data_IF_438569573449
#
_entry.id   IF_438569573449
#
_cell.length_a   1.000
_cell.length_b   1.000
_cell.length_c   1.000
_cell.angle_alpha   90.00
_cell.angle_beta   90.00
_cell.angle_gamma   90.00
#
_symmetry.space_group_name_H-M   'P 1'
#
loop_
_entity.id
_entity.type
_entity.pdbx_description
1 polymer ?
#
# COMPACT_ATOMS: atom_id res chain seq x y z
N UNK A 1 -23.81 -22.57 -5.53
CA UNK A 1 -23.05 -21.90 -4.71
C UNK A 1 -22.57 -21.12 -5.75
N UNK A 2 -23.04 -20.15 -5.31
CA UNK A 2 -22.09 -18.71 -6.04
C UNK A 2 -20.66 -19.04 -5.62
N UNK A 3 -19.86 -18.59 -6.87
CA UNK A 3 -18.29 -18.77 -5.85
C UNK A 3 -18.32 -17.14 -6.11
N UNK A 4 -17.62 -16.98 -4.95
CA UNK A 4 -17.13 -15.88 -4.23
C UNK A 4 -15.81 -16.09 -4.13
N UNK A 5 -15.34 -14.54 -4.46
CA UNK A 5 -13.56 -14.15 -4.80
C UNK A 5 -13.32 -14.27 -3.11
N UNK A 6 -11.91 -14.64 -2.80
CA UNK A 6 -10.90 -15.20 -3.34
C UNK A 6 -10.81 -16.30 -4.27
N UNK A 7 -10.00 -16.85 -5.62
CA UNK A 7 -10.56 -17.91 -6.04
C UNK A 7 -9.37 -19.14 -5.16
N UNK A 8 -8.44 -18.83 -4.83
CA UNK A 8 -7.12 -19.45 -3.90
C UNK A 8 -7.67 -20.50 -3.44
N UNK A 9 -8.33 -19.89 -2.10
CA UNK A 9 -8.90 -20.94 -1.07
C UNK A 9 -9.73 -22.16 -1.99
N UNK A 10 -10.53 -22.15 -3.00
CA UNK A 10 -11.19 -22.91 -4.06
C UNK A 10 -10.20 -23.75 -4.89
N UNK A 11 -8.97 -23.51 -4.53
CA UNK A 11 -8.08 -24.43 -5.17
C UNK A 11 -8.67 -25.24 -7.10
N UNK A 12 -9.00 -23.81 -7.28
CA UNK A 12 -9.62 -23.70 -8.91
C UNK A 12 -8.10 -23.68 -9.71
N UNK A 13 -7.20 -23.18 -8.89
CA UNK A 13 -6.07 -23.19 -9.92
C UNK A 13 -5.19 -24.31 -9.29
N UNK A 14 -4.58 -25.00 -10.31
CA UNK A 14 -3.39 -25.63 -9.99
C UNK A 14 -2.35 -24.96 -9.71
N UNK A 15 -0.99 -25.86 -9.25
CA UNK A 15 0.02 -24.57 -8.82
C UNK A 15 0.43 -24.11 -9.40
N UNK A 16 0.44 -24.59 -11.28
CA UNK A 16 1.19 -23.75 -12.06
C UNK A 16 0.16 -22.14 -12.49
N UNK A 17 -0.93 -22.61 -12.44
CA UNK A 17 -1.78 -21.47 -12.84
C UNK A 17 -1.63 -20.07 -11.91
N UNK A 18 -1.85 -20.53 -10.59
CA UNK A 18 -1.01 -19.52 -9.43
C UNK A 18 0.27 -19.02 -9.84
N UNK A 19 1.17 -19.75 -10.27
CA UNK A 19 2.34 -19.06 -10.90
C UNK A 19 2.38 -18.20 -12.31
N UNK A 20 1.58 -18.77 -12.91
CA UNK A 20 1.14 -17.60 -14.23
C UNK A 20 0.79 -16.36 -13.82
N UNK A 21 -0.36 -16.90 -13.05
CA UNK A 21 -0.86 -15.46 -12.59
C UNK A 21 -0.13 -14.67 -12.02
N UNK A 22 0.61 -15.01 -10.93
CA UNK A 22 1.23 -14.14 -10.41
C UNK A 22 2.52 -13.12 -11.39
N UNK A 23 3.26 -14.45 -12.51
CA UNK A 23 3.99 -13.90 -13.16
C UNK A 23 3.33 -12.78 -13.77
N UNK A 24 2.58 -12.63 -14.83
CA UNK A 24 1.72 -11.56 -15.18
C UNK A 24 1.60 -10.57 -14.47
N UNK A 25 0.70 -10.04 -13.06
CA UNK A 25 0.69 -9.81 -12.53
C UNK A 25 1.97 -8.68 -12.13
N UNK A 26 2.95 -9.59 -11.47
CA UNK A 26 4.25 -8.96 -11.42
C UNK A 26 5.01 -8.33 -12.70
N UNK A 27 4.96 -8.48 -13.57
CA UNK A 27 5.58 -8.17 -14.82
C UNK A 27 4.46 -6.67 -14.99
N UNK A 28 3.36 -6.61 -15.80
CA UNK A 28 2.54 -5.51 -15.17
C UNK A 28 2.37 -4.35 -14.12
N UNK A 29 2.59 -4.83 -13.19
CA UNK A 29 3.29 -3.85 -11.56
C UNK A 29 4.42 -3.59 -12.06
N UNK A 30 5.27 -3.91 -12.17
CA UNK A 30 6.58 -3.77 -12.34
C UNK A 30 7.12 -2.97 -13.89
N UNK A 31 6.08 -3.02 -14.71
CA UNK A 31 6.01 -1.97 -15.86
C UNK A 31 5.54 -0.87 -15.83
N UNK A 32 4.33 -0.60 -15.20
CA UNK A 32 3.76 0.49 -14.20
C UNK A 32 4.73 1.44 -13.18
N UNK A 33 5.52 0.77 -12.52
CA UNK A 33 6.23 1.49 -11.64
C UNK A 33 7.53 1.74 -12.46
N UNK A 34 8.19 1.37 -13.32
CA UNK A 34 8.92 1.50 -14.37
C UNK A 34 8.35 2.87 -15.15
N UNK A 35 7.50 2.76 -15.48
CA UNK A 35 6.89 4.16 -16.46
C UNK A 35 6.46 5.11 -15.77
N UNK A 36 6.11 5.06 -14.69
CA UNK A 36 6.22 5.85 -12.94
C UNK A 36 7.09 6.66 -12.82
N UNK A 37 8.40 6.21 -13.17
CA UNK A 37 9.67 6.62 -13.24
C UNK A 37 10.01 6.32 -11.48
N UNK A 38 9.28 5.09 -11.04
CA UNK A 38 10.32 4.58 -9.75
C UNK A 38 11.18 3.84 -9.29
N UNK A 39 12.12 3.27 -10.87
CA UNK A 39 12.93 3.17 -10.79
C UNK A 39 14.53 3.80 -10.33
N UNK A 40 14.30 5.36 -10.06
CA UNK A 40 15.00 6.50 -9.71
C UNK A 40 15.04 6.53 -8.29
N UNK A 41 16.26 6.97 -7.67
CA UNK A 41 16.03 7.17 -6.09
C UNK A 41 15.81 9.06 -6.11
N UNK A 42 16.14 9.76 -7.16
CA UNK A 42 15.92 11.02 -6.88
C UNK A 42 14.19 11.38 -7.00
N UNK A 43 13.79 10.75 -7.17
CA UNK A 43 12.05 10.94 -7.73
C UNK A 43 11.49 10.50 -6.69
N UNK A 44 11.73 9.24 -5.09
CA UNK A 44 11.69 8.74 -4.34
C UNK A 44 11.91 9.71 -3.05
N UNK A 45 13.38 10.60 -3.41
CA UNK A 45 13.83 10.93 -2.80
C UNK A 45 12.86 12.67 -2.60
N UNK A 46 12.50 12.88 -3.63
CA UNK A 46 12.29 14.47 -3.87
C UNK A 46 10.69 14.21 -2.81
N UNK A 47 9.89 13.59 -2.66
CA UNK A 47 8.96 13.49 -1.48
C UNK A 47 9.49 13.73 0.09
N UNK A 48 10.73 13.80 0.58
CA UNK A 48 11.20 14.06 1.51
C UNK A 48 11.71 15.44 1.59
N UNK A 49 12.29 15.93 0.57
CA UNK A 49 12.34 17.25 0.56
C UNK A 49 11.36 18.05 -0.06
N UNK A 50 9.95 17.53 0.07
CA UNK A 50 8.96 18.32 -0.27
C UNK A 50 8.73 19.03 -1.31
N UNK A 51 9.98 18.94 -2.32
CA UNK A 51 9.66 19.19 -3.81
C UNK A 51 9.16 18.68 -4.86
N UNK A 52 8.64 17.48 -4.44
CA UNK A 52 7.94 17.06 -5.80
C UNK A 52 6.84 15.66 -4.62
N UNK A 53 5.91 16.12 -4.82
CA UNK A 53 4.73 14.91 -4.26
C UNK A 53 3.84 14.14 -5.03
N UNK A 54 4.83 13.47 -6.60
CA UNK A 54 4.27 12.94 -7.08
C UNK A 54 3.96 11.41 -6.65
N UNK A 55 5.39 10.83 -6.09
CA UNK A 55 5.19 9.54 -5.39
C UNK A 55 4.34 9.09 -4.70
N UNK A 56 4.30 10.19 -3.70
CA UNK A 56 2.83 10.37 -2.36
C UNK A 56 1.85 10.12 -2.90
N UNK A 57 1.54 11.01 -3.97
CA UNK A 57 0.28 10.60 -4.82
C UNK A 57 -0.17 9.55 -5.20
N UNK A 58 0.33 8.88 -5.94
CA UNK A 58 0.50 7.89 -6.90
C UNK A 58 0.40 6.39 -5.73
N UNK A 59 1.27 6.74 -4.70
CA UNK A 59 1.13 5.20 -3.51
C UNK A 59 -0.47 5.27 -3.03
N UNK A 60 -0.62 6.57 -2.36
CA UNK A 60 -2.36 6.81 -1.68
C UNK A 60 -3.16 6.59 -2.89
N UNK A 61 -2.73 6.91 -3.70
CA UNK A 61 -4.20 6.98 -4.99
C UNK A 61 -4.30 5.24 -5.07
N UNK A 62 -3.07 4.57 -5.15
CA UNK A 62 -2.85 2.97 -5.40
C UNK A 62 -3.87 2.42 -4.22
N UNK A 63 -3.12 2.71 -2.72
CA UNK A 63 -3.86 2.47 -1.40
C UNK A 63 -5.49 2.52 -1.67
N UNK A 64 -5.82 3.89 -1.98
CA UNK A 64 -7.52 4.10 -1.75
C UNK A 64 -7.80 3.09 -2.79
N UNK A 65 -7.47 3.44 -4.24
CA UNK A 65 -8.43 2.46 -4.86
C UNK A 65 -8.47 1.32 -4.83
N UNK A 66 -7.78 0.93 -4.14
CA UNK A 66 -7.86 -0.82 -3.66
C UNK A 66 -8.45 -1.24 -2.49
N UNK A 67 -8.23 -0.23 -1.38
CA UNK A 67 -9.48 -0.01 -0.37
C UNK A 67 -10.76 0.01 -0.75
N UNK A 68 -11.08 1.08 -1.88
CA UNK A 68 -12.60 1.39 -2.27
C UNK A 68 -12.97 -0.06 -3.31
N UNK A 69 -12.10 -0.20 -4.07
CA UNK A 69 -12.33 -1.69 -4.83
C UNK A 69 -13.07 -3.03 -3.96
N UNK A 70 -11.82 -3.51 -3.01
CA UNK A 70 -12.14 -4.09 -2.42
C UNK A 70 -13.50 -4.24 -1.24
N UNK A 71 -13.71 -3.10 -0.88
CA UNK A 71 -15.10 -2.59 -0.20
C UNK A 71 -16.31 -2.84 -1.37
N UNK A 72 -15.81 -2.13 -2.80
CA UNK A 72 -17.31 -2.40 -3.68
C UNK A 72 -17.43 -3.88 -3.88
N UNK A 73 -16.65 -4.41 -4.09
CA UNK A 73 -16.92 -6.00 -4.27
C UNK A 73 -17.10 -7.05 -3.15
N UNK A 74 -17.00 -6.34 -2.00
CA UNK A 74 -17.50 -6.98 -0.97
C UNK A 74 -18.90 -6.69 -0.75
N UNK A 75 -19.60 -5.46 -0.76
CA UNK A 75 -20.71 -4.78 -0.93
C UNK A 75 -21.72 -5.44 -1.74
N UNK A 76 -21.21 -5.96 -3.06
CA UNK A 76 -22.13 -6.53 -4.16
C UNK A 76 -21.75 -8.37 -4.09
N UNK A 77 -21.58 -8.64 -2.87
CA UNK A 77 -21.02 -10.21 -2.45
C UNK A 77 -20.39 -11.05 -3.40
N UNK A 78 -19.45 -10.28 -4.28
CA UNK A 78 -18.00 -11.54 -5.30
C UNK A 78 -17.54 -11.73 -4.08
N UNK A 79 -16.71 -10.60 -3.35
CA UNK A 79 -15.67 -10.44 -2.80
C UNK A 79 -16.28 -10.87 -0.80
N UNK A 80 -15.53 -12.44 -0.70
CA UNK A 80 -15.60 -12.42 1.23
C UNK A 80 -14.35 -12.40 1.76
N UNK A 81 -14.95 -11.26 2.18
CA UNK A 81 -13.42 -10.81 3.30
C UNK A 81 -13.09 -11.36 4.53
N UNK A 82 -13.62 -12.15 4.57
CA UNK A 82 -13.66 -13.38 6.16
C UNK A 82 -12.50 -14.21 4.99
N UNK A 83 -12.66 -14.50 3.96
CA UNK A 83 -11.60 -15.62 3.51
C UNK A 83 -10.01 -14.75 2.92
N UNK A 84 -10.27 -13.75 3.21
CA UNK A 84 -8.87 -13.24 3.74
C UNK A 84 -8.06 -12.93 4.58
N UNK A 85 -6.86 -13.54 4.67
CA UNK A 85 -5.83 -14.18 5.90
C UNK A 85 -5.35 -12.55 6.04
N UNK A 86 -5.57 -12.04 7.10
CA UNK A 86 -4.78 -11.32 8.01
C UNK A 86 -4.23 -11.41 8.96
N UNK A 87 -2.79 -11.40 9.02
CA UNK A 87 -1.32 -11.46 10.01
C UNK A 87 -2.27 -10.94 11.29
N UNK A 88 -1.86 -11.24 12.48
CA UNK A 88 -1.50 -10.86 14.04
C UNK A 88 -0.78 -9.62 13.81
N UNK A 89 -1.62 -8.23 14.34
CA UNK A 89 -0.70 -7.44 14.68
C UNK A 89 0.25 -7.57 16.02
N UNK A 90 1.72 -7.35 15.89
CA UNK A 90 2.43 -7.02 16.91
C UNK A 90 3.15 -5.87 17.24
N UNK A 91 2.31 -4.86 17.70
CA UNK A 91 2.43 -3.50 17.94
C UNK A 91 4.08 -3.27 18.16
N UNK A 92 5.11 -3.56 19.17
CA UNK A 92 6.32 -3.07 19.20
C UNK A 92 7.46 -3.52 18.20
N UNK A 93 7.15 -4.76 17.78
CA UNK A 93 8.24 -4.68 16.54
C UNK A 93 7.47 -4.10 15.19
N UNK A 94 6.17 -4.23 15.03
CA UNK A 94 6.07 -3.09 13.70
C UNK A 94 6.11 -1.60 14.06
N UNK A 95 6.47 -1.19 15.27
CA UNK A 95 6.79 0.41 15.25
C UNK A 95 8.11 0.40 15.21
N UNK A 96 9.09 -0.53 15.76
CA UNK A 96 10.77 -0.35 15.35
C UNK A 96 10.86 -1.22 14.43
N UNK A 97 10.31 -1.94 13.48
CA UNK A 97 10.66 -2.65 12.23
C UNK A 97 10.12 -1.01 11.29
N UNK A 98 8.95 -0.57 11.28
CA UNK A 98 8.65 0.78 10.39
C UNK A 98 9.42 2.04 10.76
N UNK A 99 9.89 1.87 11.96
CA UNK A 99 10.70 3.21 12.15
C UNK A 99 12.20 2.56 11.46
N UNK A 100 13.14 1.76 11.39
CA UNK A 100 14.17 1.23 10.85
C UNK A 100 14.04 1.22 9.22
N UNK A 101 12.44 0.90 8.92
CA UNK A 101 12.43 0.39 7.45
C UNK A 101 11.74 2.16 6.86
N UNK A 102 11.97 3.48 7.57
CA UNK A 102 11.88 4.82 7.45
C UNK A 102 12.89 4.71 6.84
N UNK A 103 13.84 5.02 7.87
CA UNK A 103 15.35 5.45 8.23
C UNK A 103 16.17 4.98 6.67
N UNK A 104 16.27 3.66 6.70
CA UNK A 104 16.64 2.67 5.17
C UNK A 104 15.40 3.30 4.35
N UNK A 105 14.71 3.77 4.07
CA UNK A 105 14.42 4.50 3.15
C UNK A 105 14.51 5.83 2.44
N UNK A 106 14.93 6.32 3.46
CA UNK A 106 15.73 8.04 3.40
C UNK A 106 17.47 7.52 3.17
N UNK A 107 17.58 6.58 3.51
CA UNK A 107 18.95 6.75 3.40
C UNK A 107 19.47 6.04 2.09
N UNK A 108 18.68 5.05 1.69
CA UNK A 108 18.36 4.43 0.31
C UNK A 108 17.89 5.32 -1.33
N UNK A 109 17.02 5.64 -0.79
CA UNK A 109 15.86 6.46 -1.75
C UNK A 109 14.91 5.20 -2.34
N UNK A 110 14.83 4.17 -1.92
CA UNK A 110 14.29 3.04 -2.25
C UNK A 110 13.80 2.35 -1.73
N UNK A 111 12.70 1.71 -1.79
CA UNK A 111 11.62 0.86 -1.09
C UNK A 111 12.28 -0.48 -1.37
N UNK A 112 11.84 -1.66 -0.80
CA UNK A 112 11.97 -3.32 -1.13
C UNK A 112 11.73 -3.59 -2.32
N UNK A 113 10.37 -2.93 -3.13
CA UNK A 113 9.98 -3.23 -4.21
C UNK A 113 9.88 -2.09 -5.69
N UNK A 114 10.61 -0.73 -5.47
CA UNK A 114 11.06 0.19 -5.99
C UNK A 114 12.62 0.14 -6.28
N UNK A 115 13.21 -0.85 -5.17
CA UNK A 115 14.81 -1.23 -5.46
C UNK A 115 15.16 -2.32 -6.82
N UNK A 116 13.92 -2.88 -6.36
CA UNK A 116 14.30 -4.17 -7.70
C UNK A 116 13.39 -3.76 -8.99
N UNK A 117 12.45 -3.01 -9.48
CA UNK A 117 12.75 -2.09 -10.65
C UNK A 117 13.62 -1.36 -10.78
N UNK A 118 14.08 -0.78 -9.81
CA UNK A 118 15.95 -0.07 -10.06
C UNK A 118 16.76 -0.76 -10.55
N UNK A 119 16.70 -2.28 -9.86
CA UNK A 119 17.71 -3.11 -10.48
C UNK A 119 17.30 -3.47 -12.24
N UNK A 120 16.40 -3.33 -12.22
CA UNK A 120 15.41 -4.53 -13.49
C UNK A 120 15.83 -3.55 -14.49
N UNK A 121 16.22 -1.42 -14.23
CA UNK A 121 16.54 -0.72 -14.98
C UNK A 121 17.98 -0.29 -15.27
N UNK A 122 18.76 -0.75 -14.68
CA UNK A 122 20.29 -1.04 -14.38
C UNK A 122 20.66 0.08 -13.60
N UNK A 123 20.15 0.12 -12.95
CA UNK A 123 20.73 1.23 -11.30
C UNK A 123 21.47 0.76 -10.80
N UNK A 124 22.97 0.61 -10.44
CA UNK A 124 23.82 0.39 -9.89
C UNK A 124 23.22 0.60 -8.13
N UNK A 125 22.52 1.52 -7.44
CA UNK A 125 22.34 2.36 -6.54
C UNK A 125 20.91 1.57 -6.20
N UNK A 126 20.45 0.78 -7.18
CA UNK A 126 19.13 -0.23 -6.94
C UNK A 126 19.71 -1.48 -6.62
N UNK A 127 20.69 -1.94 -7.14
CA UNK A 127 21.48 -3.14 -6.76
C UNK A 127 22.37 -2.88 -5.32
N UNK A 128 22.73 -1.92 -5.03
CA UNK A 128 23.15 -1.33 -3.72
C UNK A 128 21.87 -1.85 -2.23
N UNK A 129 20.81 -1.42 -2.59
CA UNK A 129 19.80 -1.17 -1.76
C UNK A 129 19.38 -2.62 -1.78
N UNK A 130 19.20 -3.44 -2.59
CA UNK A 130 18.55 -4.95 -2.12
C UNK A 130 19.22 -5.64 -2.13
N UNK A 131 20.58 -5.29 -2.24
CA UNK A 131 22.09 -5.72 -1.20
C UNK A 131 21.62 -5.79 0.31
N UNK A 132 20.92 -4.48 0.40
CA UNK A 132 21.56 -4.20 2.20
C UNK A 132 19.72 -4.87 2.41
N UNK A 133 19.10 -4.89 1.61
CA UNK A 133 17.54 -5.97 2.23
C UNK A 133 17.85 -7.34 2.18
N UNK A 134 18.47 -7.60 1.26
CA UNK A 134 19.06 -9.39 1.36
C UNK A 134 20.35 -9.64 2.31
N UNK A 135 21.13 -8.85 3.00
CA UNK A 135 21.93 -8.31 4.03
C UNK A 135 20.98 -8.43 5.41
N UNK A 136 20.10 -7.51 5.40
CA UNK A 136 19.37 -7.61 6.98
C UNK A 136 18.71 -8.72 7.26
N UNK A 137 18.03 -9.13 5.76
CA UNK A 137 16.95 -9.90 6.02
C UNK A 137 18.12 -11.29 6.70
N UNK A 138 18.92 -11.69 6.31
CA UNK A 138 20.04 -12.77 6.65
C UNK A 138 20.38 -12.56 8.17
N UNK A 139 20.73 -11.35 8.03
CA UNK A 139 20.94 -10.76 9.99
C UNK A 139 19.97 -11.25 10.90
N UNK A 140 18.58 -10.80 10.54
CA UNK A 140 17.58 -10.73 10.93
C UNK A 140 17.31 -12.48 11.36
N UNK A 141 17.40 -13.21 10.22
CA UNK A 141 17.15 -14.43 10.02
C UNK A 141 17.85 -15.37 10.84
N UNK A 142 19.11 -14.90 11.78
CA UNK A 142 19.93 -15.54 12.10
C UNK A 142 20.04 -15.04 13.62
N UNK A 143 19.85 -13.86 13.34
CA UNK A 143 19.75 -12.99 14.88
C UNK A 143 17.75 -13.27 16.20
N UNK A 144 16.95 -14.31 14.86
CA UNK A 144 15.81 -14.43 15.38
C UNK A 144 15.74 -15.09 16.53
N UNK A 145 16.53 -15.74 16.92
CA UNK A 145 16.84 -16.99 18.21
C UNK A 145 16.60 -16.04 19.52
N UNK A 146 17.05 -15.06 19.95
CA UNK A 146 17.15 -14.10 21.00
C UNK A 146 16.23 -12.51 20.84
N UNK A 147 15.79 -12.27 19.47
CA UNK A 147 14.66 -11.65 18.97
C UNK A 147 13.47 -11.78 19.02
N UNK A 148 13.11 -12.88 19.54
CA UNK A 148 11.75 -13.66 19.25
C UNK A 148 10.57 -13.42 20.41
N UNK A 149 11.54 -13.33 21.69
CA UNK A 149 10.53 -12.47 22.78
C UNK A 149 9.92 -11.08 22.65
N UNK A 150 11.10 -10.39 21.85
CA UNK A 150 10.89 -8.93 21.45
C UNK A 150 9.61 -9.21 20.00
N UNK A 151 9.77 -10.31 19.25
CA UNK A 151 8.95 -10.12 17.75
C UNK A 151 7.66 -10.64 18.44
N UNK A 152 7.23 -11.18 19.16
CA UNK A 152 5.66 -11.64 19.81
C UNK A 152 5.27 -10.62 20.72
N UNK A 153 5.95 -9.82 20.63
CA UNK A 153 5.87 -8.34 22.27
C UNK A 153 4.63 -7.73 21.58
N UNK A 154 3.70 -7.21 22.78
CA UNK A 154 2.42 -6.44 21.85
C UNK A 154 1.35 -7.19 21.22
N UNK A 155 1.53 -8.42 21.42
CA UNK A 155 0.26 -9.37 20.58
C UNK A 155 -1.21 -8.52 20.99
N UNK A 156 -1.55 -8.11 19.73
CA UNK A 156 -3.06 -7.19 19.86
C UNK A 156 -3.90 -8.39 18.79
N UNK A 157 -3.56 -9.56 18.49
CA UNK A 157 -4.29 -10.77 17.46
C UNK A 157 -4.25 -10.10 16.27
N UNK A 158 -5.80 -10.58 15.65
CA UNK A 158 -6.39 -9.65 14.52
C UNK A 158 -7.07 -8.63 14.82
N UNK A 159 -5.91 -7.21 14.91
CA UNK A 159 -6.28 -5.79 14.69
C UNK A 159 -7.12 -5.11 13.63
N UNK A 160 -8.11 -5.05 13.37
CA UNK A 160 -8.82 -4.32 12.53
C UNK A 160 -9.60 -3.51 12.66
N UNK A 161 -9.42 -2.26 12.08
CA UNK A 161 -9.51 -0.79 12.25
C UNK A 161 -11.51 -0.60 12.85
N UNK A 162 -11.59 -1.40 11.94
CA UNK A 162 -13.88 -1.45 12.09
C UNK A 162 -13.84 -2.25 13.52
N UNK A 163 -13.22 -3.24 13.64
CA UNK A 163 -13.63 -3.81 14.76
C UNK A 163 -12.64 -2.85 15.99
N UNK A 164 -11.91 -2.28 16.46
CA UNK A 164 -11.39 -1.79 17.34
C UNK A 164 -12.54 -0.32 17.48
N UNK A 165 -13.42 0.32 16.21
CA UNK A 165 -13.89 1.69 16.44
C UNK A 165 -15.07 0.76 16.47
N UNK A 166 -15.66 -0.42 16.33
CA UNK A 166 -16.96 -0.59 16.01
C UNK A 166 -17.83 -0.09 14.96
N UNK A 167 -16.88 0.90 13.98
CA UNK A 167 -17.45 1.23 12.79
C UNK A 167 -17.75 0.32 11.65
N UNK A 168 -18.98 0.58 10.69
CA UNK A 168 -18.47 -0.20 9.73
C UNK A 168 -17.56 -0.12 8.67
N UNK A 169 -16.69 -0.88 7.50
CA UNK A 169 -15.40 -0.34 6.88
C UNK A 169 -15.85 0.38 6.07
N UNK A 170 -17.26 0.49 5.99
CA UNK A 170 -17.12 1.84 4.57
C UNK A 170 -17.20 2.88 5.23
N UNK A 171 -17.30 2.98 6.67
CA UNK A 171 -17.23 4.41 7.26
C UNK A 171 -14.93 4.68 7.94
N UNK A 172 -14.63 3.78 7.69
CA UNK A 172 -13.65 3.79 7.60
C UNK A 172 -12.64 3.68 6.02
N UNK A 173 -13.00 3.03 5.13
CA UNK A 173 -12.60 3.58 3.44
C UNK A 173 -13.06 4.95 3.53
N UNK A 174 -14.17 5.69 4.27
CA UNK A 174 -14.28 7.01 3.65
C UNK A 174 -13.61 7.92 4.72
N UNK A 175 -13.08 7.85 5.96
CA UNK A 175 -12.44 8.33 6.82
C UNK A 175 -10.97 8.23 6.00
N UNK A 176 -10.25 7.10 5.54
CA UNK A 176 -9.19 7.22 4.45
C UNK A 176 -9.01 7.94 3.08
N UNK A 177 -10.30 7.90 2.81
CA UNK A 177 -10.13 8.98 1.65
C UNK A 177 -10.02 10.23 1.70
N UNK A 178 -11.01 10.66 2.11
CA UNK A 178 -11.04 11.93 3.39
C UNK A 178 -9.20 12.32 3.76
N UNK A 179 -8.77 11.60 4.18
CA UNK A 179 -7.74 11.87 4.78
C UNK A 179 -6.63 11.62 3.80
N UNK A 180 -6.52 11.14 2.40
CA UNK A 180 -6.12 10.98 1.07
C UNK A 180 -5.76 12.27 0.65
N UNK A 181 -7.54 12.81 0.54
CA UNK A 181 -7.50 14.08 -0.48
C UNK A 181 -7.05 15.20 0.26
N UNK A 182 -6.94 15.20 1.78
CA UNK A 182 -6.06 16.28 3.06
C UNK A 182 -4.95 16.47 2.34
N UNK A 183 -4.47 14.99 2.45
CA UNK A 183 -2.63 14.83 2.31
C UNK A 183 -2.33 15.48 0.25
N UNK A 184 -3.21 15.13 -0.15
CA UNK A 184 -3.10 15.56 -1.71
C UNK A 184 -2.90 17.08 -1.60
N UNK A 185 -4.34 18.01 -1.03
CA UNK A 185 -3.95 19.37 -0.84
C UNK A 185 -2.86 20.00 -0.43
N UNK A 186 -2.93 19.19 0.80
CA UNK A 186 -1.70 19.85 1.89
C UNK A 186 -0.38 20.23 1.20
N UNK A 187 0.07 18.50 0.35
CA UNK A 187 0.99 18.08 -0.44
C UNK A 187 1.49 19.14 -1.40
N UNK A 188 0.06 19.69 -2.51
CA UNK A 188 0.54 20.47 -3.15
C UNK A 188 0.86 22.22 -2.93
N UNK A 189 -0.22 22.70 -1.88
CA UNK A 189 0.57 23.79 -1.11
C UNK A 189 1.68 23.96 -0.63
N UNK A 190 2.31 22.72 -0.16
CA UNK A 190 3.56 22.47 0.39
C UNK A 190 4.76 22.70 -0.72
N UNK A 191 4.81 21.98 -1.90
CA UNK A 191 5.01 21.77 -2.66
C UNK A 191 5.30 23.49 -3.11
N UNK A 192 4.43 23.65 -3.52
CA UNK A 192 4.20 25.23 -4.10
C UNK A 192 5.25 26.50 -3.20
N UNK A 193 5.03 25.87 -1.81
CA UNK A 193 6.42 26.99 -0.63
C UNK A 193 7.44 25.86 -1.12
N UNK A 194 8.25 25.15 -1.25
CA UNK A 194 9.76 24.38 -1.11
C UNK A 194 9.96 24.51 -2.39
N UNK A 195 9.57 23.62 -3.40
CA UNK A 195 9.89 23.67 -4.95
C UNK A 195 10.49 25.04 -5.26
N UNK A 196 10.15 26.23 -5.34
CA UNK A 196 10.71 27.61 -5.52
C UNK A 196 12.25 27.62 -5.10
N UNK A 197 12.12 27.27 -3.83
CA UNK A 197 13.33 27.25 -2.84
C UNK A 197 14.72 26.18 -3.17
N UNK A 198 14.37 24.97 -3.52
CA UNK A 198 14.97 24.00 -3.89
C UNK A 198 15.90 24.11 -5.22
N UNK A 199 15.55 25.18 -6.37
CA UNK A 199 15.90 25.37 -7.42
C UNK A 199 15.30 24.12 -8.35
N UNK A 200 14.44 24.45 -8.97
CA UNK A 200 13.78 23.28 -9.40
C UNK A 200 14.65 22.65 -10.55
N UNK A 201 15.01 21.01 -10.30
CA UNK A 201 15.83 20.73 -10.46
C UNK A 201 14.49 19.45 -11.48
N UNK A 202 13.12 19.42 -10.79
CA UNK A 202 12.50 18.79 -11.46
C UNK A 202 11.57 19.55 -12.31
N UNK A 203 10.74 19.13 -13.44
CA UNK A 203 9.90 20.17 -14.44
C UNK A 203 8.39 20.18 -13.50
N UNK A 204 7.99 20.90 -13.49
CA UNK A 204 6.66 21.00 -12.62
C UNK A 204 5.41 19.98 -14.02
N UNK A 205 4.95 19.34 -13.04
CA UNK A 205 4.18 18.34 -13.65
C UNK A 205 3.05 19.57 -14.91
N UNK A 206 3.19 18.74 -15.71
CA UNK A 206 1.60 19.53 -16.81
C UNK A 206 0.57 19.74 -16.12
N UNK A 207 -0.23 21.09 -16.04
CA UNK A 207 -1.31 21.08 -15.36
C UNK A 207 -2.58 20.23 -16.04
N UNK A 208 -2.26 19.76 -16.59
CA UNK A 208 -3.00 18.45 -17.45
C UNK A 208 -2.84 16.82 -16.70
N UNK A 209 -1.52 16.44 -16.37
CA UNK A 209 -1.78 15.76 -15.44
C UNK A 209 -1.83 15.80 -14.23
N UNK A 210 -1.82 16.72 -13.59
CA UNK A 210 -2.79 17.06 -12.20
C UNK A 210 -4.06 17.24 -12.35
N UNK A 211 -4.87 17.44 -13.80
CA UNK A 211 -6.49 17.55 -13.55
C UNK A 211 -6.39 16.37 -13.70
N UNK A 212 -6.08 15.35 -14.51
CA UNK A 212 -6.35 13.35 -14.79
C UNK A 212 -6.44 13.08 -13.51
N UNK A 213 -5.11 13.25 -12.58
CA UNK A 213 -4.90 12.73 -11.18
C UNK A 213 -6.34 13.25 -10.49
N UNK A 214 -6.45 14.37 -10.64
CA UNK A 214 -7.86 15.11 -9.81
C UNK A 214 -8.94 14.52 -10.21
N UNK A 215 -9.20 14.31 -11.50
CA UNK A 215 -10.26 13.73 -12.00
C UNK A 215 -10.54 12.19 -11.56
N UNK A 216 -9.41 11.27 -11.65
CA UNK A 216 -8.98 9.96 -11.52
C UNK A 216 -9.61 9.79 -9.84
N UNK A 217 -9.08 10.51 -9.14
CA UNK A 217 -9.42 10.75 -7.87
C UNK A 217 -10.46 10.91 -7.20
N UNK A 218 -11.39 12.02 -7.84
CA UNK A 218 -12.96 11.93 -7.67
C UNK A 218 -13.77 11.21 -8.08
N UNK A 219 -13.22 10.50 -9.20
CA UNK A 219 -14.32 9.35 -9.49
C UNK A 219 -13.95 8.12 -8.65
N UNK A 220 -12.73 8.02 -7.72
CA UNK A 220 -12.60 7.04 -6.85
C UNK A 220 -13.24 7.33 -5.46
N UNK A 221 -13.58 8.68 -5.58
CA UNK A 221 -14.16 9.25 -3.97
C UNK A 221 -15.70 9.12 -4.29
N UNK A 222 -15.95 9.21 -5.62
CA UNK A 222 -17.48 9.17 -6.02
C UNK A 222 -18.02 7.73 -5.64
N UNK A 223 -17.32 6.48 -6.27
CA UNK A 223 -17.16 5.61 -6.17
C UNK A 223 -17.26 4.91 -4.69
N UNK A 224 -16.23 5.55 -3.85
CA UNK A 224 -16.67 5.01 -2.79
C UNK A 224 -18.14 5.50 -2.21
N UNK A 225 -18.32 6.92 -2.04
CA UNK A 225 -19.34 7.43 -1.19
C UNK A 225 -20.54 6.54 -2.16
N UNK A 226 -20.55 6.37 -3.53
CA UNK A 226 -21.69 5.04 -3.55
C UNK A 226 -21.70 3.88 -3.38
N UNK A 227 -20.59 3.30 -2.97
CA UNK A 227 -20.15 2.11 -1.38
C UNK A 227 -20.68 2.16 -0.31
N UNK A 228 -20.48 3.42 0.08
CA UNK A 228 -21.32 3.92 1.44
C UNK A 228 -23.05 3.61 1.39
N UNK A 229 -23.51 4.20 -0.07
CA UNK A 229 -24.87 4.24 -0.53
C UNK A 229 -25.98 2.72 -0.40
N UNK A 230 -24.53 1.51 -0.60
CA UNK A 230 -25.32 0.42 -0.80
C UNK A 230 -25.29 -0.53 0.64
N UNK A 231 -26.42 -1.28 1.16
CA UNK A 231 -26.27 -2.44 2.07
C UNK A 231 -24.87 -3.28 2.24
N UNK A 232 -24.72 -3.59 3.09
CA UNK A 232 -23.59 -3.68 3.15
C UNK A 232 -23.75 -5.65 3.53
N UNK A 233 -24.84 -6.45 2.86
CA UNK A 233 -24.91 -7.77 3.16
C UNK A 233 -23.47 -8.68 3.58
N UNK A 234 -23.35 -8.42 4.62
CA UNK A 234 -22.48 -9.59 5.36
C UNK A 234 -21.94 -9.08 6.38
N UNK A 235 -22.75 -8.38 7.30
CA UNK A 235 -22.09 -8.34 8.90
C UNK A 235 -22.89 -9.59 9.24
N UNK A 236 -22.53 -10.79 8.70
CA UNK A 236 -22.52 -11.72 9.81
C UNK A 236 -21.87 -11.50 11.20
N UNK A 237 -22.81 -11.31 12.10
CA UNK A 237 -22.19 -11.19 13.55
C UNK A 237 -21.75 -12.54 13.86
N UNK A 238 -20.82 -12.73 14.57
CA UNK A 238 -20.42 -13.86 14.73
C UNK A 238 -20.89 -14.40 15.72
N UNK A 239 -21.94 -15.06 15.40
CA UNK A 239 -22.46 -16.11 16.79
C UNK A 239 -21.29 -16.58 17.84
N UNK A 240 -21.43 -16.24 18.97
CA UNK A 240 -20.86 -16.85 20.09
C UNK A 240 -20.29 -18.47 19.81
N UNK A 241 -19.17 -18.62 19.43
CA UNK A 241 -18.72 -19.94 20.18
C UNK A 241 -18.29 -20.10 21.60
N UNK A 242 -19.37 -19.97 22.78
CA UNK A 242 -19.19 -20.80 23.65
C UNK A 242 -19.65 -22.27 23.41
N UNK A 243 -18.13 -22.63 23.84
CA UNK A 243 -18.10 -23.73 24.44
C UNK A 243 -16.99 -24.35 24.59
#
# INVERSE_FOLDING_TARGET
>A
MAMTFPLYPHQLFGPYAGLLVGTLVGVAFGFVLERAGFGRASNLAAQFYLTDTRVLKVMFSAIVTALVGMTLLAGIGVLDLALITVPETFLWPQLVGGLLLGAGFIVSGYCPGTGVVAVASGNLDGVAAIGGVMLGSLVFGFGYGPLEGFYKSGAMGVAKIDQLLGVPIAVVAAAVVVMAIGAFLGGEKLEGIFAPRAGALVPASPARVKARVFTGFAAVAALALAALALPTRGAATPARAAQ
#
